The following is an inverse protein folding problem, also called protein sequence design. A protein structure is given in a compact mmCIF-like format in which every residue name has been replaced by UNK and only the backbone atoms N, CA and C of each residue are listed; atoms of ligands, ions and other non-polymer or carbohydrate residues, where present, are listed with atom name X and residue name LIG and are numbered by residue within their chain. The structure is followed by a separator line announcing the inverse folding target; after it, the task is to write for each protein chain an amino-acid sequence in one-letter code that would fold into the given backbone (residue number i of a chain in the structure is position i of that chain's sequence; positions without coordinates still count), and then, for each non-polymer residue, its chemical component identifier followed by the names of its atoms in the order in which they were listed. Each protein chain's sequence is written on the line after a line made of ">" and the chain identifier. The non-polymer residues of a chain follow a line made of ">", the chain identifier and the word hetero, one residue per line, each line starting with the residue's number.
data_IF_264057201260
#
_entry.id   IF_264057201260
#
_cell.length_a   1.000
_cell.length_b   1.000
_cell.length_c   1.000
_cell.angle_alpha   90.00
_cell.angle_beta   90.00
_cell.angle_gamma   90.00
#
_symmetry.space_group_name_H-M   'P 1'
#
loop_
_entity.id
_entity.type
_entity.pdbx_description
1 polymer ?
#
# COMPACT_ATOMS: atom_id res chain seq x y z
N UNK A 1 0.81 2.08 13.76
CA UNK A 1 0.09 1.04 12.56
C UNK A 1 -0.89 1.27 13.53
N UNK A 2 -1.20 1.64 14.85
CA UNK A 2 -2.48 1.38 15.35
C UNK A 2 -3.49 2.16 15.13
N UNK A 3 -2.87 3.50 15.67
CA UNK A 3 -4.04 4.66 15.81
C UNK A 3 -4.21 4.75 13.70
N UNK A 4 -4.55 4.11 13.20
CA UNK A 4 -4.73 4.10 11.74
C UNK A 4 -5.73 2.63 11.84
N UNK A 5 -5.54 1.56 12.25
CA UNK A 5 -6.61 0.47 12.49
C UNK A 5 -7.59 0.94 13.21
N UNK A 6 -7.55 1.61 14.41
CA UNK A 6 -8.64 2.42 15.39
C UNK A 6 -9.49 3.15 14.34
N UNK A 7 -8.90 4.56 13.34
CA UNK A 7 -9.73 5.10 12.58
C UNK A 7 -10.07 4.00 11.41
N UNK A 8 -9.60 3.08 10.88
CA UNK A 8 -10.20 2.33 9.66
C UNK A 8 -11.57 1.96 10.46
N UNK A 9 -11.08 0.72 11.53
CA UNK A 9 -12.08 0.31 12.31
C UNK A 9 -13.30 1.27 12.66
N UNK A 10 -13.37 2.56 13.47
CA UNK A 10 -14.07 3.42 13.57
C UNK A 10 -15.04 3.76 11.84
N UNK A 11 -14.23 3.89 10.93
CA UNK A 11 -14.86 4.45 9.53
C UNK A 11 -15.53 3.46 9.43
N UNK A 12 -14.93 1.89 8.84
CA UNK A 12 -15.74 0.61 8.12
C UNK A 12 -16.90 0.34 9.22
N UNK A 13 -17.26 0.57 10.72
CA UNK A 13 -18.04 0.43 11.14
C UNK A 13 -19.48 1.69 10.81
N UNK A 14 -19.00 2.84 10.86
CA UNK A 14 -19.68 4.07 10.40
C UNK A 14 -20.28 4.19 9.08
N UNK A 15 -19.83 3.09 7.85
CA UNK A 15 -20.04 3.00 6.96
C UNK A 15 -20.75 1.55 6.74
N UNK A 16 -21.14 0.76 7.67
CA UNK A 16 -21.78 -0.89 7.91
C UNK A 16 -20.78 -1.67 7.10
N UNK A 17 -19.62 -1.24 6.59
CA UNK A 17 -18.38 -2.30 6.00
C UNK A 17 -17.80 -3.40 6.52
N UNK A 18 -17.72 -2.89 7.65
CA UNK A 18 -17.07 -4.04 9.11
C UNK A 18 -17.50 -5.47 9.06
N UNK A 19 -19.08 -5.84 8.74
CA UNK A 19 -19.77 -6.79 8.80
C UNK A 19 -20.24 -7.23 7.04
N UNK A 20 -19.51 -6.93 6.35
CA UNK A 20 -20.06 -7.28 5.28
C UNK A 20 -18.31 -7.94 4.57
N UNK A 21 -17.35 -8.38 5.21
CA UNK A 21 -16.49 -8.91 4.68
C UNK A 21 -16.44 -10.31 4.94
N UNK A 22 -15.94 -10.96 3.73
CA UNK A 22 -16.02 -12.49 3.41
C UNK A 22 -17.07 -13.78 3.47
N UNK A 23 -18.24 -13.39 3.96
CA UNK A 23 -19.29 -14.32 3.78
C UNK A 23 -20.05 -14.81 2.49
N UNK A 24 -19.98 -13.77 1.34
CA UNK A 24 -20.60 -13.90 0.65
C UNK A 24 -20.36 -12.94 -1.04
N UNK A 25 -18.83 -13.25 -1.21
CA UNK A 25 -18.51 -13.46 -1.94
C UNK A 25 -18.08 -14.35 -3.71
N UNK A 26 -18.69 -13.68 -4.87
CA UNK A 26 -19.27 -14.21 -5.78
C UNK A 26 -17.58 -15.13 -6.55
N UNK A 27 -17.50 -16.70 -7.12
CA UNK A 27 -16.37 -16.76 -7.50
C UNK A 27 -16.27 -16.09 -9.12
N UNK A 28 -14.84 -15.50 -9.13
CA UNK A 28 -14.13 -14.64 -10.02
C UNK A 28 -14.45 -15.21 -11.83
N UNK A 29 -14.42 -14.30 -12.52
CA UNK A 29 -15.04 -14.60 -13.72
C UNK A 29 -14.44 -15.98 -14.78
N UNK A 30 -13.04 -15.10 -14.18
CA UNK A 30 -11.48 -15.55 -14.83
C UNK A 30 -11.24 -16.97 -13.91
N UNK A 31 -12.37 -17.80 -13.48
CA UNK A 31 -11.49 -19.52 -13.33
C UNK A 31 -12.24 -20.45 -14.31
N UNK A 32 -11.18 -20.85 -15.13
CA UNK A 32 -11.32 -21.61 -15.89
C UNK A 32 -9.82 -22.62 -16.79
N UNK A 33 -9.79 -23.63 -17.87
CA UNK A 33 -8.62 -24.00 -17.91
C UNK A 33 -7.60 -23.84 -19.26
N UNK A 34 -6.82 -24.79 -19.41
CA UNK A 34 -5.86 -24.83 -20.75
C UNK A 34 -6.26 -25.18 -22.00
N UNK A 35 -5.63 -24.31 -23.09
CA UNK A 35 -4.46 -23.76 -23.29
C UNK A 35 -4.44 -23.04 -24.91
N UNK A 36 -3.39 -22.39 -24.42
CA UNK A 36 -2.41 -21.41 -25.69
C UNK A 36 -1.55 -20.33 -26.03
N UNK A 37 -0.68 -20.21 -26.41
CA UNK A 37 0.62 -19.66 -26.78
C UNK A 37 1.15 -18.38 -27.33
N UNK A 38 2.03 -17.95 -27.47
CA UNK A 38 2.47 -16.44 -28.46
C UNK A 38 3.56 -15.71 -27.79
N UNK A 39 4.63 -15.78 -28.94
CA UNK A 39 5.92 -15.68 -28.71
C UNK A 39 6.75 -14.06 -29.45
N UNK A 40 7.36 -13.55 -28.95
CA UNK A 40 8.01 -11.90 -28.86
C UNK A 40 9.31 -11.63 -29.29
N UNK A 41 10.01 -10.39 -30.09
CA UNK A 41 10.97 -10.06 -29.68
C UNK A 41 11.11 -8.26 -30.01
N UNK A 42 11.64 -7.09 -30.06
CA UNK A 42 12.78 -6.53 -29.48
C UNK A 42 13.36 -5.09 -30.08
N UNK A 43 14.00 -4.41 -29.63
CA UNK A 43 15.39 -4.57 -28.89
C UNK A 43 16.31 -3.03 -28.54
N UNK A 44 17.27 -2.88 -27.82
CA UNK A 44 18.44 -1.64 -27.62
C UNK A 44 18.54 -0.55 -27.25
N UNK A 45 19.27 0.51 -26.91
CA UNK A 45 19.88 0.81 -25.52
C UNK A 45 20.20 2.01 -26.07
N UNK A 46 20.54 3.49 -24.80
CA UNK A 46 21.46 3.87 -23.48
C UNK A 46 21.42 4.88 -22.90
N UNK A 47 21.53 5.39 -21.71
CA UNK A 47 21.61 6.33 -20.71
C UNK A 47 21.87 6.14 -19.42
N UNK A 48 22.83 5.91 -18.66
CA UNK A 48 22.55 5.21 -17.03
C UNK A 48 21.52 5.60 -16.38
N UNK A 49 21.02 6.85 -15.71
CA UNK A 49 19.60 7.59 -14.71
C UNK A 49 18.54 7.03 -15.44
N UNK A 50 18.07 7.25 -16.86
CA UNK A 50 17.15 7.44 -17.29
C UNK A 50 17.13 5.76 -17.98
N UNK A 51 17.62 4.76 -18.03
CA UNK A 51 17.88 3.66 -18.15
C UNK A 51 17.68 3.07 -16.27
N UNK A 52 18.15 3.46 -15.23
CA UNK A 52 17.75 3.55 -13.89
C UNK A 52 16.25 3.09 -13.58
N UNK A 53 15.56 4.38 -14.36
CA UNK A 53 14.25 4.74 -14.35
C UNK A 53 13.49 3.95 -15.21
N UNK A 54 14.27 3.78 -16.72
CA UNK A 54 13.40 2.55 -17.81
C UNK A 54 13.29 1.41 -17.17
N UNK A 55 14.53 0.63 -16.28
CA UNK A 55 14.82 -0.35 -15.90
C UNK A 55 14.00 -0.72 -15.34
N UNK A 56 13.99 -0.04 -13.77
CA UNK A 56 13.30 -0.51 -12.66
C UNK A 56 11.53 -0.25 -12.96
N UNK A 57 11.12 0.51 -14.19
CA UNK A 57 10.14 0.13 -14.59
C UNK A 57 9.18 -0.94 -15.21
N UNK A 58 10.73 -1.49 -16.25
CA UNK A 58 10.54 -2.80 -17.24
C UNK A 58 10.77 -3.70 -15.83
N UNK A 59 11.43 -3.51 -15.44
CA UNK A 59 11.31 -4.60 -14.45
C UNK A 59 9.72 -4.96 -13.06
N UNK A 60 9.55 -3.82 -12.91
CA UNK A 60 8.24 -3.31 -11.98
C UNK A 60 7.21 -4.19 -12.90
N UNK A 61 7.17 -3.76 -14.10
CA UNK A 61 6.34 -4.52 -15.22
C UNK A 61 6.57 -5.83 -15.76
N UNK A 62 7.69 -6.57 -15.91
CA UNK A 62 7.96 -7.85 -15.66
C UNK A 62 7.78 -8.73 -14.37
N UNK A 63 8.22 -8.19 -13.40
CA UNK A 63 7.88 -8.57 -11.94
C UNK A 63 6.07 -8.60 -12.12
N UNK A 64 5.78 -7.94 -12.59
CA UNK A 64 3.82 -7.96 -12.24
C UNK A 64 3.53 -8.95 -13.16
N UNK A 65 3.91 -9.16 -14.24
CA UNK A 65 3.62 -10.20 -15.21
C UNK A 65 3.98 -11.52 -14.38
N UNK A 66 5.37 -11.83 -14.04
CA UNK A 66 5.82 -12.95 -12.88
C UNK A 66 4.45 -13.11 -11.80
N UNK A 67 4.30 -12.50 -11.36
CA UNK A 67 3.54 -12.11 -9.87
C UNK A 67 2.26 -12.51 -9.63
N UNK A 68 1.63 -11.88 -11.27
CA UNK A 68 0.42 -12.54 -11.54
C UNK A 68 0.37 -13.93 -12.61
N UNK A 69 1.05 -14.79 -13.39
CA UNK A 69 1.60 -15.78 -13.76
C UNK A 69 1.83 -16.79 -12.68
N UNK A 70 2.28 -16.49 -11.74
CA UNK A 70 2.91 -17.65 -10.12
C UNK A 70 1.39 -17.51 -9.40
N UNK A 71 0.77 -16.39 -9.65
CA UNK A 71 -0.62 -16.02 -8.34
C UNK A 71 -1.94 -17.31 -9.48
N UNK A 72 -1.97 -17.12 -10.27
CA UNK A 72 -2.51 -17.55 -11.51
C UNK A 72 -2.58 -19.36 -11.22
N UNK A 73 -1.24 -19.12 -11.33
CA UNK A 73 -0.65 -20.82 -10.94
C UNK A 73 -1.15 -21.85 -9.54
N UNK A 74 -0.79 -20.63 -8.59
CA UNK A 74 -1.89 -21.06 -7.55
C UNK A 74 -3.20 -21.29 -7.28
N UNK A 75 -3.95 -20.92 -8.55
CA UNK A 75 -5.49 -21.44 -8.76
C UNK A 75 -6.10 -21.16 -7.51
N UNK A 76 -6.21 -19.56 -7.08
CA UNK A 76 -6.51 -18.72 -5.80
C UNK A 76 -8.27 -19.26 -5.92
N UNK A 77 -9.43 -20.22 -4.80
CA UNK A 77 -10.65 -20.14 -5.03
C UNK A 77 -11.56 -18.70 -4.84
N UNK A 78 -11.23 -18.19 -3.76
CA UNK A 78 -11.53 -16.90 -3.63
C UNK A 78 -10.60 -15.61 -4.42
N UNK A 79 -11.61 -14.17 -4.81
CA UNK A 79 -10.50 -12.79 -5.46
C UNK A 79 -9.74 -12.52 -4.19
N UNK A 80 -10.42 -12.20 -3.36
CA UNK A 80 -9.69 -11.54 -1.90
C UNK A 80 -8.38 -12.51 -1.35
N UNK A 81 -8.52 -13.66 -1.70
CA UNK A 81 -7.22 -14.66 -1.20
C UNK A 81 -6.16 -14.58 -2.89
N UNK A 82 -6.43 -14.71 -4.06
CA UNK A 82 -5.76 -14.01 -5.16
C UNK A 82 -5.43 -13.17 -5.13
N UNK A 83 -6.04 -11.83 -5.15
CA UNK A 83 -5.49 -10.37 -4.52
C UNK A 83 -4.17 -10.50 -3.09
N UNK A 84 -4.63 -10.68 -2.14
CA UNK A 84 -3.60 -10.96 -1.02
C UNK A 84 -2.18 -11.34 -1.85
N UNK A 85 -2.38 -13.06 -2.12
CA UNK A 85 -1.56 -13.52 -2.91
C UNK A 85 -0.40 -13.18 -3.62
N UNK A 86 -1.11 -11.99 -4.41
CA UNK A 86 -0.08 -11.38 -5.93
C UNK A 86 -0.18 -9.83 -5.38
N UNK A 87 -0.55 -9.39 -4.51
CA UNK A 87 -0.10 -8.42 -3.65
C UNK A 87 1.43 -8.50 -3.20
N UNK A 88 1.14 -9.34 -1.95
CA UNK A 88 2.46 -10.11 -1.41
C UNK A 88 3.77 -10.33 -2.31
N UNK A 89 3.69 -11.07 -3.43
CA UNK A 89 4.52 -11.38 -4.30
C UNK A 89 4.80 -10.21 -4.77
N UNK A 90 4.09 -9.19 -5.55
CA UNK A 90 4.55 -7.56 -6.11
C UNK A 90 5.48 -6.69 -5.27
N UNK A 91 4.93 -7.13 -3.98
CA UNK A 91 5.14 -6.12 -2.46
C UNK A 91 7.14 -6.61 -2.38
N UNK A 92 7.18 -7.75 -2.22
CA UNK A 92 8.72 -8.18 -2.25
C UNK A 92 9.24 -7.67 -2.91
N UNK A 93 9.41 -8.13 -4.16
CA UNK A 93 10.18 -7.75 -5.45
C UNK A 93 10.01 -6.08 -5.28
N UNK A 94 9.49 -5.37 -5.52
CA UNK A 94 9.23 -4.25 -4.85
C UNK A 94 10.17 -3.50 -4.10
N UNK A 95 10.25 -4.09 -2.87
CA UNK A 95 10.94 -4.17 -1.84
C UNK A 95 12.70 -4.12 -2.20
N UNK A 96 12.59 -5.30 -2.70
CA UNK A 96 14.01 -5.47 -3.26
C UNK A 96 14.56 -4.67 -3.87
N UNK A 97 13.86 -4.30 -5.34
CA UNK A 97 14.04 -3.35 -6.57
C UNK A 97 14.59 -1.90 -5.99
N UNK A 98 13.90 -1.70 -4.52
CA UNK A 98 13.86 -0.09 -4.34
C UNK A 98 14.89 0.27 -3.05
N UNK A 99 15.18 -0.59 -2.62
CA UNK A 99 15.82 -1.07 -1.09
C UNK A 99 17.25 -1.71 -1.42
N UNK A 100 17.10 -2.71 -2.26
CA UNK A 100 18.19 -3.68 -2.01
C UNK A 100 19.99 -2.70 -2.58
N UNK A 101 20.00 -1.67 -3.13
CA UNK A 101 20.69 -0.52 -3.90
C UNK A 101 21.42 -0.07 -2.66
N UNK A 102 20.21 0.64 -2.14
CA UNK A 102 20.56 1.54 -0.71
C UNK A 102 20.95 0.44 0.37
N UNK A 103 20.46 -0.28 0.76
CA UNK A 103 21.16 -1.10 1.93
C UNK A 103 22.73 -1.75 1.68
N UNK A 104 22.98 -2.32 0.51
CA UNK A 104 24.37 -2.14 -0.25
C UNK A 104 25.51 -1.43 -0.27
N UNK A 105 25.14 -0.20 -0.31
CA UNK A 105 25.21 1.11 0.09
C UNK A 105 25.85 1.61 1.75
N UNK A 106 24.59 0.72 2.72
CA UNK A 106 24.68 0.95 3.96
C UNK A 106 25.21 0.05 4.63
N UNK A 107 25.76 -1.04 4.28
CA UNK A 107 25.44 -2.58 4.98
C UNK A 107 27.18 -2.80 4.57
N UNK A 108 27.35 -3.05 3.06
CA UNK A 108 28.77 -3.63 2.25
C UNK A 108 29.42 -2.43 2.10
N UNK A 109 29.05 -0.77 1.35
CA UNK A 109 30.11 -0.27 1.52
C UNK A 109 30.27 1.02 2.90
N UNK A 110 29.50 1.19 3.74
CA UNK A 110 29.06 1.62 5.28
C UNK A 110 29.45 2.90 4.78
N UNK A 111 28.68 4.02 3.49
CA UNK A 111 29.22 5.36 2.80
C UNK A 111 28.11 5.93 3.12
N UNK A 112 27.63 6.54 4.68
CA UNK A 112 26.58 7.26 4.90
C UNK A 112 26.37 8.40 3.63
N UNK A 113 27.63 9.20 3.62
CA UNK A 113 27.80 10.03 2.45
C UNK A 113 27.26 9.95 0.84
N UNK A 114 27.68 8.58 0.68
CA UNK A 114 26.99 8.60 -0.67
C UNK A 114 25.32 7.75 -0.26
N UNK A 115 24.97 7.66 0.26
CA UNK A 115 23.61 6.89 0.83
C UNK A 115 23.10 8.59 0.94
N UNK A 116 23.07 9.35 1.61
CA UNK A 116 22.86 10.59 1.81
C UNK A 116 22.63 10.59 0.65
N UNK A 117 23.28 11.08 -0.73
CA UNK A 117 23.72 11.47 -1.69
C UNK A 117 22.49 10.79 -2.82
N UNK A 118 22.38 9.61 -2.59
CA UNK A 118 21.12 8.25 -3.29
C UNK A 118 19.86 8.69 -2.92
N UNK A 119 19.80 8.92 -1.74
CA UNK A 119 18.70 8.98 -1.17
C UNK A 119 17.80 10.60 -1.70
N UNK A 120 18.86 11.71 -1.23
CA UNK A 120 18.34 12.44 -1.50
C UNK A 120 18.24 12.99 -3.26
N UNK A 121 18.93 12.07 -3.89
CA UNK A 121 18.95 12.52 -5.65
C UNK A 121 17.73 11.67 -6.36
N UNK A 122 16.98 10.45 -5.19
CA UNK A 122 16.13 9.66 -5.43
C UNK A 122 14.92 10.57 -5.61
N UNK A 123 14.22 11.23 -4.06
CA UNK A 123 13.53 11.53 -3.31
C UNK A 123 13.49 13.02 -4.18
N UNK A 124 14.29 13.38 -4.34
CA UNK A 124 14.11 14.85 -4.81
C UNK A 124 13.88 14.78 -6.63
N UNK A 125 14.61 13.72 -7.48
CA UNK A 125 14.04 13.80 -8.58
C UNK A 125 12.56 12.89 -9.04
N UNK A 126 12.53 12.10 -7.64
CA UNK A 126 10.91 11.42 -7.51
C UNK A 126 9.85 12.25 -7.25
N UNK A 127 9.87 13.36 -6.52
CA UNK A 127 8.94 13.87 -6.34
C UNK A 127 9.01 15.34 -7.46
N UNK A 128 10.06 15.54 -7.78
CA UNK A 128 10.29 16.62 -9.42
C UNK A 128 9.67 16.01 -10.54
N UNK A 129 9.07 14.74 -10.78
CA UNK A 129 8.89 14.25 -11.74
C UNK A 129 7.68 13.77 -11.32
N UNK A 130 7.13 13.34 -10.37
CA UNK A 130 5.81 13.43 -9.78
C UNK A 130 4.59 14.27 -9.70
N UNK A 131 5.25 15.29 -9.33
CA UNK A 131 4.39 17.20 -9.77
C UNK A 131 4.74 17.31 -10.86
N UNK A 132 5.71 16.73 -11.73
CA UNK A 132 5.29 17.62 -12.91
C UNK A 132 4.31 16.65 -13.93
N UNK A 133 4.59 15.25 -13.52
CA UNK A 133 2.48 14.86 -13.92
C UNK A 133 1.97 14.85 -13.85
N UNK A 134 1.56 14.79 -12.37
CA UNK A 134 0.50 15.59 -12.06
C UNK A 134 -0.23 16.96 -12.02
N UNK A 135 0.72 17.62 -12.75
CA UNK A 135 0.37 18.85 -13.07
C UNK A 135 0.40 19.07 -15.11
N UNK A 136 1.24 18.36 -15.26
CA UNK A 136 0.92 18.19 -16.99
C UNK A 136 -0.08 17.17 -17.54
N UNK A 137 -0.91 16.30 -16.84
CA UNK A 137 -2.10 15.15 -17.06
C UNK A 137 -2.87 16.09 -16.93
N UNK A 138 -3.42 16.79 -15.96
CA UNK A 138 -4.74 17.69 -15.94
C UNK A 138 -4.83 18.42 -17.45
N UNK A 139 -3.46 19.14 -17.24
CA UNK A 139 -3.51 20.11 -18.15
C UNK A 139 -3.56 19.55 -19.86
N UNK A 140 -3.36 18.47 -20.19
CA UNK A 140 -2.90 17.60 -21.31
C UNK A 140 -4.39 16.71 -21.70
N UNK A 141 -5.42 17.02 -20.73
CA UNK A 141 -6.55 16.14 -20.81
C UNK A 141 -7.49 17.00 -20.75
N UNK A 142 -7.91 18.35 -20.26
CA UNK A 142 -8.25 19.23 -20.69
C UNK A 142 -8.32 20.33 -21.81
N UNK A 143 -7.11 20.07 -22.35
CA UNK A 143 -6.20 20.64 -23.34
C UNK A 143 -7.31 19.93 -24.78
N UNK A 144 -6.66 18.87 -24.71
CA UNK A 144 -7.09 18.18 -26.06
C UNK A 144 -8.49 17.10 -26.02
N UNK A 145 -8.55 16.50 -24.43
CA UNK A 145 -9.77 15.64 -24.45
C UNK A 145 -11.11 16.35 -24.08
N UNK A 146 -11.05 17.61 -23.81
CA UNK A 146 -12.41 18.83 -23.38
C UNK A 146 -12.56 19.39 -24.52
N UNK A 147 -11.81 19.28 -25.48
CA UNK A 147 -11.69 20.30 -26.91
C UNK A 147 -12.63 19.55 -28.16
N UNK A 148 -12.87 17.94 -27.96
CA UNK A 148 -13.09 16.39 -28.73
C UNK A 148 -14.87 17.06 -28.32
N UNK A 149 -15.17 16.86 -27.08
CA UNK A 149 -16.26 16.99 -26.55
C UNK A 149 -17.19 18.52 -26.49
N UNK A 150 -16.49 19.30 -27.17
CA UNK A 150 -17.63 20.50 -28.05
C UNK A 150 -18.29 20.66 -29.12
N UNK A 151 -18.31 19.57 -29.90
CA UNK A 151 -19.39 19.79 -31.22
C UNK A 151 -20.26 18.67 -31.06
N UNK A 152 -20.26 18.13 -30.11
CA UNK A 152 -21.68 16.94 -29.63
C UNK A 152 -22.16 17.26 -28.46
N UNK A 153 -23.26 18.02 -28.73
CA UNK A 153 -24.47 19.06 -28.03
C UNK A 153 -25.81 18.11 -28.80
N UNK A 154 -26.39 16.68 -27.79
CA UNK A 154 -27.90 16.61 -28.64
C UNK A 154 -28.91 17.64 -27.27
N UNK A 155 -30.23 17.57 -27.77
CA UNK A 155 -31.00 18.42 -26.73
C UNK A 155 -31.16 17.76 -25.52
N UNK A 156 -30.82 16.65 -25.19
CA UNK A 156 -30.47 16.12 -23.63
C UNK A 156 -29.35 16.28 -22.94
N UNK A 157 -29.16 16.89 -22.26
CA UNK A 157 -28.01 17.24 -21.54
C UNK A 157 -27.74 15.47 -20.43
N UNK A 158 -28.05 14.87 -19.70
CA UNK A 158 -28.25 13.71 -19.82
C UNK A 158 -27.62 12.36 -20.56
N UNK A 159 -28.02 12.45 -21.63
CA UNK A 159 -27.03 11.83 -22.95
C UNK A 159 -25.78 11.81 -22.82
N UNK A 160 -25.67 13.61 -23.22
CA UNK A 160 -24.33 14.09 -23.57
C UNK A 160 -23.64 13.28 -22.14
N UNK A 161 -24.12 13.58 -20.96
CA UNK A 161 -23.65 13.18 -19.74
C UNK A 161 -22.52 11.67 -19.96
N UNK A 162 -23.54 10.96 -20.66
CA UNK A 162 -23.99 8.88 -20.41
C UNK A 162 -22.57 9.14 -21.54
N UNK A 163 -22.47 9.32 -22.44
CA UNK A 163 -21.29 9.71 -23.75
C UNK A 163 -20.14 10.17 -23.07
N UNK A 164 -20.11 11.10 -22.31
CA UNK A 164 -18.60 11.28 -21.85
C UNK A 164 -18.11 10.58 -20.97
N UNK A 165 -18.78 10.20 -20.17
CA UNK A 165 -18.42 9.22 -19.18
C UNK A 165 -17.65 7.50 -19.81
N UNK A 166 -18.91 7.12 -20.85
CA UNK A 166 -18.38 6.64 -21.91
C UNK A 166 -17.33 6.40 -22.29
N UNK A 167 -16.95 7.29 -22.59
CA UNK A 167 -15.39 7.43 -23.61
C UNK A 167 -14.04 7.47 -22.73
N UNK A 168 -14.41 8.16 -20.94
CA UNK A 168 -13.16 7.61 -20.33
C UNK A 168 -12.91 6.54 -20.26
N UNK A 169 -11.16 6.02 -19.49
CA UNK A 169 -10.85 4.69 -19.46
C UNK A 169 -11.54 4.32 -18.24
N UNK A 170 -11.40 3.07 -18.06
CA UNK A 170 -11.44 2.49 -16.55
C UNK A 170 -10.65 3.04 -15.85
N UNK A 171 -10.94 2.69 -14.38
CA UNK A 171 -10.05 2.71 -13.14
C UNK A 171 -8.90 1.84 -12.87
N UNK A 172 -7.93 1.76 -12.89
CA UNK A 172 -6.84 0.86 -12.83
C UNK A 172 -6.77 0.04 -11.68
N UNK A 173 -7.57 0.49 -10.21
CA UNK A 173 -7.77 0.33 -8.94
C UNK A 173 -6.22 0.75 -8.06
N UNK A 174 -6.46 0.95 -6.30
CA UNK A 174 -5.35 2.06 -6.06
C UNK A 174 -4.29 1.30 -5.69
N UNK A 175 -4.23 0.26 -6.35
CA UNK A 175 -2.81 -1.00 -5.87
C UNK A 175 -1.72 -0.10 -5.97
N UNK A 176 -1.63 1.12 -7.79
CA UNK A 176 -0.22 1.46 -7.60
C UNK A 176 -0.15 2.54 -6.51
N UNK A 177 -1.29 3.15 -6.22
CA UNK A 177 -0.73 4.58 -5.19
C UNK A 177 -0.30 4.16 -3.65
N UNK A 178 -0.83 2.81 -3.52
CA UNK A 178 -0.68 2.50 -2.49
C UNK A 178 0.64 1.49 -2.09
N UNK A 179 1.02 1.48 -3.10
CA UNK A 179 2.86 0.98 -3.91
C UNK A 179 3.55 1.97 -3.48
N UNK A 180 3.31 2.99 -4.21
CA UNK A 180 3.78 4.39 -4.14
C UNK A 180 3.95 4.88 -2.63
N UNK A 181 2.98 4.88 -1.77
CA UNK A 181 2.84 5.41 -0.13
C UNK A 181 4.11 4.70 0.26
N UNK A 182 4.35 3.10 0.46
CA UNK A 182 4.28 2.10 0.83
C UNK A 182 5.78 2.25 0.45
N UNK A 183 6.64 2.50 -0.66
CA UNK A 183 7.56 3.01 -0.78
C UNK A 183 8.01 4.41 -0.34
N UNK A 184 7.56 5.36 -0.48
CA UNK A 184 7.94 6.33 -0.22
C UNK A 184 8.29 6.17 1.83
N UNK A 185 7.19 5.41 2.06
CA UNK A 185 7.03 5.21 3.51
C UNK A 185 8.41 4.48 4.08
N UNK A 186 8.45 3.75 3.22
CA UNK A 186 10.47 2.79 3.28
C UNK A 186 11.17 3.52 3.06
N UNK A 187 11.94 4.98 2.08
CA UNK A 187 12.64 5.51 2.07
C UNK A 187 12.77 6.80 3.97
N UNK A 188 11.17 7.15 4.11
CA UNK A 188 11.54 7.58 5.51
C UNK A 188 11.59 6.77 6.51
N UNK A 189 11.16 5.93 6.72
CA UNK A 189 11.41 4.84 8.24
C UNK A 189 12.96 4.03 7.71
N UNK A 190 13.32 3.34 6.99
CA UNK A 190 14.30 2.56 6.72
C UNK A 190 15.95 3.45 7.06
N UNK A 191 15.46 4.94 6.55
CA UNK A 191 16.86 5.76 6.70
C UNK A 191 16.41 6.91 6.94
N UNK A 192 15.68 7.11 7.85
CA UNK A 192 15.45 8.32 8.68
C UNK A 192 16.77 9.14 9.60
N UNK A 193 17.86 8.62 9.94
CA UNK A 193 18.83 9.28 10.14
C UNK A 193 19.88 9.62 9.30
N UNK A 194 19.97 9.07 7.93
CA UNK A 194 20.77 9.64 7.04
C UNK A 194 19.93 10.74 6.31
N UNK A 195 18.88 11.01 6.23
CA UNK A 195 18.45 11.60 5.37
C UNK A 195 17.02 12.77 6.48
N UNK A 196 17.08 13.37 7.34
CA UNK A 196 15.80 13.83 7.48
C UNK A 196 15.23 14.65 7.41
N UNK A 197 16.00 15.42 6.06
CA UNK A 197 14.52 15.91 4.89
C UNK A 197 13.80 15.65 4.36
N UNK A 198 13.72 13.65 4.58
CA UNK A 198 12.74 13.16 4.19
C UNK A 198 11.51 13.63 4.05
N UNK A 199 11.14 13.68 5.94
CA UNK A 199 10.16 13.60 6.12
C UNK A 199 9.09 15.08 5.72
N UNK A 200 9.90 15.99 5.72
CA UNK A 200 9.18 17.39 5.15
C UNK A 200 9.19 17.18 3.17
N UNK A 201 9.98 16.61 2.92
CA UNK A 201 9.94 16.34 1.30
C UNK A 201 8.25 15.65 1.02
N UNK A 202 8.03 14.37 1.59
CA UNK A 202 7.32 13.53 1.73
C UNK A 202 5.87 14.31 2.34
N UNK A 203 5.75 15.34 3.32
CA UNK A 203 4.57 15.94 3.30
C UNK A 203 4.32 16.66 2.66
N UNK A 204 5.24 17.54 1.95
CA UNK A 204 5.00 18.13 0.63
C UNK A 204 4.83 17.53 0.27
N UNK A 205 5.06 16.27 -0.82
CA UNK A 205 4.39 15.84 -1.83
C UNK A 205 3.02 14.88 -1.42
N UNK A 206 2.71 14.71 -0.08
CA UNK A 206 1.17 13.73 0.36
C UNK A 206 0.61 15.18 0.38
N UNK A 207 0.29 16.43 0.34
CA UNK A 207 0.19 17.48 0.57
C UNK A 207 -0.98 17.50 -1.27
N UNK A 208 -0.06 17.37 -2.27
CA UNK A 208 -0.41 17.93 -3.53
C UNK A 208 -0.76 15.85 -3.81
N UNK A 209 -0.57 15.58 -3.72
CA UNK A 209 -1.01 13.92 -4.24
C UNK A 209 -2.52 13.52 -3.63
N UNK A 210 -2.98 13.98 -2.62
CA UNK A 210 -4.72 14.55 -2.00
C UNK A 210 -5.14 14.92 -2.78
N UNK A 211 -4.85 15.99 -3.80
CA UNK A 211 -5.28 16.58 -4.67
C UNK A 211 -5.42 15.85 -6.58
N UNK A 212 -3.62 15.58 -6.48
CA UNK A 212 -3.38 14.50 -7.63
C UNK A 212 -4.49 13.54 -7.85
N UNK A 213 -4.43 12.69 -6.91
CA UNK A 213 -5.23 11.52 -6.71
C UNK A 213 -6.97 11.80 -6.65
N UNK A 214 -7.62 13.00 -6.31
CA UNK A 214 -8.74 13.87 -6.53
C UNK A 214 -8.92 14.02 -7.81
N UNK A 215 -8.12 14.45 -8.51
CA UNK A 215 -8.35 14.83 -9.65
C UNK A 215 -8.43 13.07 -11.10
N UNK A 216 -7.38 12.72 -10.53
CA UNK A 216 -7.36 11.23 -11.27
C UNK A 216 -9.18 10.56 -11.17
N UNK A 217 -9.48 10.34 -10.02
CA UNK A 217 -10.67 9.68 -10.05
C UNK A 217 -11.67 10.60 -10.38
N UNK A 218 -11.88 12.24 -10.20
CA UNK A 218 -12.86 12.84 -10.83
C UNK A 218 -12.85 13.29 -12.22
N UNK A 219 -12.01 13.17 -12.90
CA UNK A 219 -12.02 13.51 -14.04
C UNK A 219 -10.79 12.48 -15.24
N UNK A 220 -10.11 12.00 -14.65
CA UNK A 220 -9.77 10.94 -15.81
C UNK A 220 -10.01 9.64 -16.04
N UNK A 221 -10.58 9.01 -14.94
CA UNK A 221 -11.56 7.84 -15.12
C UNK A 221 -12.94 7.42 -14.91
N UNK A 222 -13.63 6.75 -15.52
CA UNK A 222 -15.05 6.42 -15.50
C UNK A 222 -15.09 5.94 -13.70
N UNK A 223 -16.24 6.62 -12.93
CA UNK A 223 -16.82 6.25 -11.64
C UNK A 223 -16.16 4.51 -11.83
N UNK A 224 -15.20 4.17 -10.35
CA UNK A 224 -15.36 3.02 -10.59
C UNK A 224 -16.52 2.53 -9.76
N UNK A 225 -16.46 0.95 -9.67
CA UNK A 225 -17.10 0.32 -8.54
C UNK A 225 -16.32 -0.31 -7.35
N UNK A 226 -16.56 0.27 -6.31
CA UNK A 226 -15.64 -0.30 -5.14
C UNK A 226 -15.98 -1.32 -4.20
N UNK A 227 -15.76 -2.24 -4.11
CA UNK A 227 -16.52 -3.41 -3.33
C UNK A 227 -16.42 -2.67 -1.57
N UNK A 228 -17.25 -2.96 -0.97
CA UNK A 228 -17.57 -2.89 0.42
C UNK A 228 -16.18 -3.83 1.49
N UNK A 229 -14.95 -3.14 1.54
CA UNK A 229 -13.72 -3.44 2.41
C UNK A 229 -13.66 -2.46 4.25
N UNK A 230 -13.31 -3.55 4.78
CA UNK A 230 -13.66 -3.21 6.37
C UNK A 230 -11.90 -2.30 6.52
N UNK A 231 -11.07 -2.64 5.73
CA UNK A 231 -9.71 -2.13 6.45
C UNK A 231 -8.49 -1.88 5.06
N UNK A 232 -7.45 -2.10 5.07
CA UNK A 232 -6.74 -1.50 3.79
C UNK A 232 -5.74 -3.51 3.41
N UNK A 233 -6.31 -4.39 3.87
CA UNK A 233 -5.45 -5.70 3.22
C UNK A 233 -4.19 -5.73 3.98
N UNK A 234 -3.86 -6.05 2.83
CA UNK A 234 -1.79 -6.90 2.79
C UNK A 234 -1.63 -5.22 3.10
N UNK A 235 -1.52 -4.01 2.95
CA UNK A 235 -1.00 -3.36 3.23
C UNK A 235 -0.37 -3.09 4.41
N UNK A 236 -1.11 -3.15 5.42
CA UNK A 236 -1.55 -3.12 6.75
C UNK A 236 0.23 -4.06 7.44
N UNK A 237 -0.43 -4.85 6.85
CA UNK A 237 0.84 -6.18 7.22
C UNK A 237 2.24 -5.89 6.88
N UNK A 238 2.18 -5.13 5.34
CA UNK A 238 3.50 -4.29 4.47
C UNK A 238 3.83 -3.28 5.33
N UNK A 239 3.36 -1.84 5.63
CA UNK A 239 3.59 -1.42 7.01
C UNK A 239 4.30 -1.34 8.03
N UNK A 240 3.59 -2.48 8.88
CA UNK A 240 4.30 -2.93 10.14
C UNK A 240 5.54 -3.66 9.57
N UNK A 241 5.74 -4.41 8.75
CA UNK A 241 6.82 -4.95 8.50
C UNK A 241 8.30 -4.14 7.92
N UNK A 242 7.49 -3.09 7.55
CA UNK A 242 8.62 -2.02 6.77
C UNK A 242 8.89 -1.23 8.43
N UNK A 243 8.24 -1.28 9.26
CA UNK A 243 8.10 -0.05 10.90
C UNK A 243 8.83 -1.06 11.63
N UNK A 244 8.84 -2.52 11.25
CA UNK A 244 9.81 -3.11 12.36
C UNK A 244 11.84 -3.43 11.24
N UNK A 245 11.54 -3.59 10.09
CA UNK A 245 12.47 -3.43 9.68
C UNK A 245 13.37 -2.40 9.67
N UNK A 246 12.89 -0.95 10.06
CA UNK A 246 13.16 0.14 10.20
C UNK A 246 13.62 0.14 11.70
N UNK A 247 13.25 -0.30 12.88
CA UNK A 247 13.88 -0.24 13.99
C UNK A 247 15.35 -0.92 13.80
N UNK A 248 15.73 -1.84 13.28
CA UNK A 248 17.02 -2.49 12.61
C UNK A 248 17.99 -1.38 12.30
N UNK A 249 17.11 -0.96 10.92
CA UNK A 249 18.50 -0.21 10.20
C UNK A 249 18.65 0.87 10.27
N UNK A 250 17.63 1.47 11.20
CA UNK A 250 18.31 3.29 11.95
C UNK A 250 19.77 2.88 13.48
N UNK A 251 19.17 1.58 13.75
CA UNK A 251 20.27 1.00 14.79
C UNK A 251 21.23 0.92 13.67
N UNK A 252 21.70 0.29 13.05
CA UNK A 252 22.75 -0.04 12.40
C UNK A 252 23.33 1.14 11.66
N UNK A 253 22.30 2.21 10.97
CA UNK A 253 22.82 3.12 10.36
C UNK A 253 23.67 4.11 11.52
N UNK A 254 23.26 4.35 12.54
CA UNK A 254 23.55 4.93 13.83
C UNK A 254 25.36 4.18 14.52
N UNK A 255 24.90 3.24 14.40
CA UNK A 255 26.29 2.36 14.88
C UNK A 255 26.83 2.76 13.86
N UNK A 256 27.13 3.14 12.38
CA UNK A 256 28.09 3.44 11.16
C UNK A 256 28.24 4.76 11.25
N UNK A 257 27.85 5.85 12.13
CA UNK A 257 27.93 7.01 12.46
C UNK A 257 29.09 7.54 12.06
N UNK A 258 30.43 8.43 11.47
CA UNK A 258 31.06 8.95 11.58
C UNK A 258 31.14 9.80 13.08
N UNK A 259 29.72 10.09 13.60
CA UNK A 259 30.38 11.11 14.58
C UNK A 259 30.17 10.24 16.07
N UNK A 260 29.51 9.12 15.80
CA UNK A 260 29.09 7.79 16.85
C UNK A 260 30.96 7.25 16.85
N UNK A 261 31.45 6.70 15.52
CA UNK A 261 32.78 6.39 15.96
C UNK A 261 33.78 6.90 16.47
N UNK A 262 33.82 8.48 15.81
CA UNK A 262 35.11 9.23 16.46
C UNK A 262 34.70 9.22 18.04
N UNK A 263 33.60 9.71 18.88
CA UNK A 263 33.35 10.05 19.92
C UNK A 263 33.66 8.38 20.63
N UNK A 264 33.50 7.17 20.05
CA UNK A 264 33.88 5.81 20.30
C UNK A 264 35.53 5.90 20.66
N UNK A 265 36.38 6.25 19.53
CA UNK A 265 37.67 5.91 19.92
C UNK A 265 37.91 7.32 20.69
N UNK A 266 37.59 8.73 20.62
CA UNK A 266 38.18 9.56 22.13
C UNK A 266 38.08 8.59 22.80
N UNK A 267 36.96 8.50 23.41
CA UNK A 267 36.59 7.46 24.66
C UNK A 267 37.32 5.79 24.91
N UNK A 268 38.17 5.61 24.10
CA UNK A 268 38.60 4.53 24.19
C UNK A 268 37.63 3.22 24.01
N UNK A 269 37.04 3.53 23.82
CA UNK A 269 35.68 2.26 23.84
C UNK A 269 36.08 0.91 22.27
N UNK A 270 36.27 -0.35 22.83
CA UNK A 270 36.10 -1.41 21.76
C UNK A 270 35.05 -1.54 20.95
N UNK A 271 34.92 -1.44 19.97
CA UNK A 271 34.11 -1.63 18.74
C UNK A 271 32.99 -2.41 18.84
N UNK A 272 33.61 -3.68 19.89
CA UNK A 272 32.68 -4.97 20.31
C UNK A 272 31.53 -4.51 20.78
N UNK A 273 31.82 -3.79 22.38
CA UNK A 273 31.14 -2.85 23.47
C UNK A 273 30.48 -2.36 22.73
N UNK A 274 30.54 -1.19 21.44
CA UNK A 274 29.42 -0.51 20.98
C UNK A 274 28.52 -1.23 20.14
N UNK A 275 29.18 -1.84 19.45
CA UNK A 275 28.10 -2.60 18.52
C UNK A 275 26.65 -3.54 19.65
N UNK A 276 27.39 -4.18 20.79
CA UNK A 276 26.36 -4.94 21.76
C UNK A 276 25.80 -3.72 22.33
N UNK A 277 26.28 -2.81 22.44
CA UNK A 277 25.20 -1.43 23.02
C UNK A 277 24.08 -1.21 22.29
N UNK A 278 24.61 -1.13 20.77
CA UNK A 278 23.58 -1.14 19.49
C UNK A 278 22.63 -1.82 19.54
N UNK A 279 22.97 -3.25 19.72
CA UNK A 279 21.69 -4.41 19.18
C UNK A 279 20.98 -4.37 20.97
N UNK A 280 21.54 -4.03 22.03
CA UNK A 280 20.88 -3.92 23.20
C UNK A 280 19.88 -2.51 22.74
N UNK A 281 19.62 -1.89 22.58
CA UNK A 281 19.25 -0.46 22.58
C UNK A 281 18.20 -0.76 21.37
N UNK A 282 18.53 -1.45 20.39
CA UNK A 282 17.58 -2.30 19.18
C UNK A 282 16.34 -3.08 20.03
N UNK A 283 16.75 -4.29 20.59
CA UNK A 283 16.24 -4.63 21.26
C UNK A 283 15.11 -4.09 22.02
N UNK A 284 15.63 -3.16 23.05
CA UNK A 284 14.42 -2.12 23.50
C UNK A 284 14.00 -1.70 23.12
N UNK A 285 13.78 -1.09 21.75
CA UNK A 285 13.12 -0.45 20.93
C UNK A 285 12.32 -1.38 20.34
N UNK A 286 12.37 -2.80 19.89
CA UNK A 286 11.40 -3.59 19.24
C UNK A 286 10.51 -3.60 20.64
N UNK A 287 11.01 -4.40 21.39
CA UNK A 287 10.13 -4.13 22.82
C UNK A 287 9.54 -3.53 22.94
N UNK A 288 9.46 -1.90 23.17
CA UNK A 288 8.45 -0.90 23.21
C UNK A 288 7.84 -0.64 22.33
N UNK A 289 8.53 -1.03 20.32
CA UNK A 289 7.24 -1.15 19.78
C UNK A 289 6.13 -2.34 19.83
N UNK A 290 6.35 -3.70 20.71
CA UNK A 290 5.74 -4.79 20.80
C UNK A 290 4.53 -4.25 21.78
N UNK A 291 5.11 -3.67 22.85
CA UNK A 291 4.30 -3.55 24.30
C UNK A 291 3.44 -2.25 23.42
N UNK A 292 3.16 -1.48 22.59
CA UNK A 292 3.01 -0.15 22.14
C UNK A 292 1.89 -1.13 21.19
N UNK A 293 2.22 -1.87 20.31
CA UNK A 293 1.17 -2.81 19.31
C UNK A 293 0.17 -3.48 20.43
N UNK A 294 0.77 -3.76 21.96
CA UNK A 294 -0.26 -4.80 22.52
C UNK A 294 -1.28 -3.89 23.65
N UNK A 295 -0.71 -2.46 23.72
CA UNK A 295 -1.25 -1.76 24.55
C UNK A 295 -2.57 -0.80 23.82
N UNK A 296 -2.00 -0.78 22.46
CA UNK A 296 -3.27 0.31 21.82
C UNK A 296 -4.23 -0.70 21.37
N UNK A 297 -5.47 -0.74 21.51
CA UNK A 297 -6.47 -2.07 20.86
C UNK A 297 -6.52 -1.35 19.43
N UNK A 298 -6.41 -2.28 18.39
CA UNK A 298 -7.32 -2.54 17.02
C UNK A 298 -8.32 -1.48 16.66
N UNK A 299 -9.57 -2.02 17.72
CA UNK A 299 -10.54 -1.29 17.28
C UNK A 299 -10.77 -0.61 18.48
N UNK A 300 -11.49 0.73 18.71
CA UNK A 300 -12.17 1.68 19.72
C UNK A 300 -13.33 1.07 20.33
N UNK A 301 -13.26 1.19 22.14
CA UNK A 301 -14.26 0.40 22.83
C UNK A 301 -15.62 0.44 22.26
N UNK A 302 -16.36 1.85 21.83
CA UNK A 302 -17.33 2.13 21.29
C UNK A 302 -17.99 1.13 20.42
N UNK A 303 -17.26 0.90 19.65
CA UNK A 303 -17.15 0.01 17.95
C UNK A 303 -17.05 -1.35 18.74
N UNK A 304 -16.32 -2.06 19.59
CA UNK A 304 -16.32 -3.19 19.92
C UNK A 304 -17.57 -3.89 20.91
N UNK A 305 -18.03 -2.67 21.88
CA UNK A 305 -19.52 -2.30 22.68
C UNK A 305 -20.55 -2.48 21.79
N UNK A 306 -20.46 -2.14 20.66
CA UNK A 306 -21.62 -2.13 19.82
C UNK A 306 -22.12 -3.51 19.02
N UNK A 307 -20.37 -3.78 18.69
CA UNK A 307 -20.45 -5.45 17.82
C UNK A 307 -20.83 -6.30 18.62
N UNK A 308 -20.71 -6.24 19.94
CA UNK A 308 -20.90 -7.36 21.13
C UNK A 308 -22.47 -7.36 21.29
N UNK A 309 -22.91 -5.71 21.05
CA UNK A 309 -24.65 -5.77 21.11
C UNK A 309 -25.26 -6.24 19.84
N UNK A 310 -24.93 -6.24 18.70
CA UNK A 310 -25.48 -6.47 17.69
C UNK A 310 -25.68 -8.51 17.74
N UNK A 311 -24.44 -8.59 18.01
CA UNK A 311 -24.17 -10.47 18.51
C UNK A 311 -24.93 -10.86 19.21
N UNK A 312 -25.10 -9.96 20.45
CA UNK A 312 -26.47 -10.58 21.72
C UNK A 312 -27.36 -10.32 20.68
N UNK A 313 -27.80 -9.17 20.31
CA UNK A 313 -29.23 -9.32 19.89
C UNK A 313 -29.58 -10.34 18.43
N UNK A 314 -28.50 -10.97 17.54
CA UNK A 314 -28.56 -12.13 16.69
C UNK A 314 -28.95 -13.18 17.57
N UNK A 315 -28.10 -13.14 18.65
CA UNK A 315 -28.45 -14.40 19.06
C UNK A 315 -29.52 -14.67 19.99
N UNK A 316 -30.41 -13.76 20.91
CA UNK A 316 -32.18 -13.44 21.13
C UNK A 316 -32.72 -13.70 20.01
N UNK A 317 -32.65 -12.83 18.65
CA UNK A 317 -33.29 -13.36 17.79
C UNK A 317 -33.26 -14.81 17.30
N UNK A 318 -32.42 -15.44 17.15
CA UNK A 318 -31.74 -16.85 16.29
C UNK A 318 -32.27 -17.80 17.73
N UNK A 319 -32.48 -17.74 19.40
CA UNK A 319 -33.27 -18.68 20.04
C UNK A 319 -34.64 -18.33 20.18
N UNK A 320 -35.42 -17.04 20.04
CA UNK A 320 -36.89 -16.94 19.91
C UNK A 320 -37.33 -17.67 19.10
N UNK A 321 -36.15 -17.60 17.54
CA UNK A 321 -36.71 -18.37 16.37
C UNK A 321 -36.81 -19.97 16.73
N UNK A 322 -35.51 -20.69 17.18
CA UNK A 322 -35.94 -21.83 17.68
C UNK A 322 -37.18 -22.11 18.56
N UNK A 323 -37.41 -20.79 19.47
CA UNK A 323 -38.92 -21.48 20.77
C UNK A 323 -39.98 -21.54 19.52
N UNK A 324 -40.12 -20.49 18.96
CA UNK A 324 -41.25 -20.43 17.36
C UNK A 324 -40.98 -21.45 16.91
N UNK A 325 -40.54 -21.99 16.03
CA UNK A 325 -39.89 -23.11 15.45
C UNK A 325 -40.41 -24.74 16.04
N UNK A 326 -39.96 -24.76 18.08
CA UNK A 326 -40.39 -26.71 18.73
C UNK A 326 -42.09 -25.86 19.16
N UNK A 327 -42.41 -24.91 19.25
CA UNK A 327 -44.07 -24.62 19.54
C UNK A 327 -44.56 -25.34 17.76
N UNK A 328 -44.23 -24.73 17.33
CA UNK A 328 -44.86 -25.30 15.82
C UNK A 328 -44.95 -26.62 15.31
N UNK A 329 -43.82 -27.18 15.20
CA UNK A 329 -43.71 -28.57 15.24
C UNK A 329 -44.62 -29.41 16.39
N UNK A 330 -44.99 -28.90 17.76
CA UNK A 330 -45.82 -29.28 18.62
C UNK A 330 -46.72 -29.71 18.56
N UNK A 331 -47.48 -28.75 17.06
CA UNK A 331 -48.89 -28.61 16.82
C UNK A 331 -49.19 -29.84 16.17
N UNK A 332 -50.32 -30.01 16.14
CA UNK A 332 -50.72 -31.44 15.30
C UNK A 332 -50.66 -31.05 14.14
N UNK A 333 -50.19 -31.92 13.06
CA UNK A 333 -49.95 -31.82 11.41
C UNK A 333 -51.57 -32.46 11.14
N UNK A 334 -52.68 -31.25 11.27
CA UNK A 334 -54.05 -31.76 10.27
C UNK A 334 -53.97 -32.38 9.04
#
# INVERSE_FOLDING_TARGET
>A
MELWKRRSAALSYSWGTLTLTEQFQEPRPGFQGEVGINPVTATLSYLPSIIHIVYTNMLGNAYRTVALQLTEWENHREESAFQYHHTTKVLVFTFFNNFAVLFHIAIFKQDLFLLHKRLSSLLILSQVVNQFTEVVVPFVVDRFYSSSHKELKEDDPAADHMQAEGSLPPFPGLFLEYIELLVQFGYLSLFSCVYPPTAVLLLINNITEIRGDAYKICRLFRKPFSPPESGIGVWQTAFEVLSFLSVISNCWLLFLAPRIKAFTQDAGLSPSLVLIFFIMVEHVLIIVKMILAFIIPDEPDWVRIRKEKIEYCSMLALKEQKVRHSQTDALPRS
#
